data_IF_397361004210
#
_entry.id   IF_397361004210
#
_cell.length_a   1.000
_cell.length_b   1.000
_cell.length_c   1.000
_cell.angle_alpha   90.00
_cell.angle_beta   90.00
_cell.angle_gamma   90.00
#
_symmetry.space_group_name_H-M   'P 1'
#
loop_
_entity.id
_entity.type
_entity.pdbx_description
1 polymer ?
#
# COMPACT_ATOMS: atom_id res chain seq x y z
N UNK A 1 -3.00 -13.57 5.82
CA UNK A 1 -3.64 -12.54 4.71
C UNK A 1 -2.24 -11.83 4.74
N UNK A 2 -2.20 -11.30 2.73
CA UNK A 2 -1.09 -10.39 2.43
C UNK A 2 -1.13 -9.19 3.38
N UNK A 3 -0.72 -8.39 3.07
CA UNK A 3 -0.33 -6.94 3.73
C UNK A 3 0.50 -6.10 2.49
N UNK A 4 -0.29 -4.94 2.59
CA UNK A 4 -0.12 -4.16 1.55
C UNK A 4 0.30 -2.89 1.96
N UNK A 5 1.17 -2.17 1.85
CA UNK A 5 1.31 -0.87 2.59
C UNK A 5 1.21 0.46 1.51
N UNK A 6 0.65 1.49 1.90
CA UNK A 6 1.03 2.90 1.65
C UNK A 6 1.78 3.86 1.94
N UNK A 7 2.15 4.81 1.44
CA UNK A 7 3.04 5.84 1.71
C UNK A 7 2.87 6.15 3.33
N UNK A 8 1.75 6.27 4.06
CA UNK A 8 1.54 6.31 5.26
C UNK A 8 1.44 4.85 6.37
N UNK A 9 1.59 3.90 5.81
CA UNK A 9 1.65 2.40 6.55
C UNK A 9 3.15 2.38 6.84
N UNK A 10 4.21 2.87 5.32
CA UNK A 10 5.17 2.58 5.19
C UNK A 10 6.25 3.88 6.79
N UNK A 11 5.45 4.97 6.67
CA UNK A 11 5.98 5.98 7.59
C UNK A 11 5.35 5.79 8.96
N UNK A 12 4.28 5.26 9.12
CA UNK A 12 3.60 4.81 10.47
C UNK A 12 4.29 3.83 10.81
N UNK A 13 4.65 2.96 10.37
CA UNK A 13 5.19 1.67 10.57
C UNK A 13 7.07 1.08 11.05
N UNK A 14 7.44 2.49 10.14
CA UNK A 14 9.01 3.07 10.44
C UNK A 14 8.93 2.84 11.78
N UNK A 15 8.57 3.92 12.40
CA UNK A 15 8.43 3.86 13.83
C UNK A 15 8.11 3.02 14.85
N UNK A 16 7.29 2.18 14.45
CA UNK A 16 6.43 1.60 15.45
C UNK A 16 6.62 -0.21 15.71
N UNK A 17 7.88 -0.51 16.45
CA UNK A 17 8.18 -1.85 16.76
C UNK A 17 7.08 -2.55 17.21
N UNK A 18 6.16 -2.01 17.70
CA UNK A 18 4.98 -2.87 18.57
C UNK A 18 4.23 -3.54 17.24
N UNK A 19 3.38 -2.66 16.52
CA UNK A 19 2.95 -2.90 15.33
C UNK A 19 3.61 -4.41 14.74
N UNK A 20 5.48 -3.60 14.46
CA UNK A 20 6.44 -4.38 13.15
C UNK A 20 6.19 -5.89 13.78
N UNK A 21 5.80 -6.23 15.05
CA UNK A 21 5.90 -7.12 15.84
C UNK A 21 4.55 -8.40 15.77
N UNK A 22 3.66 -7.37 16.04
CA UNK A 22 2.33 -7.95 15.79
C UNK A 22 1.84 -8.65 14.36
N UNK A 23 2.84 -7.59 13.30
CA UNK A 23 2.60 -8.69 12.00
C UNK A 23 3.40 -9.47 11.84
N UNK A 24 4.44 -9.70 12.23
CA UNK A 24 5.32 -10.85 12.26
C UNK A 24 4.95 -11.82 12.97
N UNK A 25 4.17 -11.64 14.29
CA UNK A 25 3.45 -13.15 15.06
C UNK A 25 2.40 -13.53 14.14
N UNK A 26 1.16 -12.28 13.51
CA UNK A 26 0.00 -12.70 12.81
C UNK A 26 0.79 -13.75 11.05
N UNK A 27 1.97 -13.48 11.00
CA UNK A 27 2.05 -14.22 9.80
C UNK A 27 2.09 -13.16 8.58
N UNK A 28 1.90 -11.91 8.50
CA UNK A 28 1.71 -11.03 8.20
C UNK A 28 3.27 -10.55 7.08
N UNK A 29 4.03 -11.02 7.12
CA UNK A 29 5.61 -10.76 6.90
C UNK A 29 5.94 -11.35 5.98
N UNK A 30 6.51 -10.62 4.52
CA UNK A 30 6.83 -9.39 4.16
C UNK A 30 6.10 -8.67 3.72
N UNK A 31 5.67 -7.55 4.73
CA UNK A 31 4.57 -6.82 3.72
C UNK A 31 4.81 -6.18 1.60
N UNK A 32 3.93 -6.50 1.10
CA UNK A 32 4.25 -5.52 -0.54
C UNK A 32 4.32 -4.38 0.05
N UNK A 33 4.95 -3.39 -0.78
CA UNK A 33 5.07 -1.60 -0.87
C UNK A 33 5.55 -2.27 -2.86
N UNK A 34 4.55 -1.03 -3.27
CA UNK A 34 4.23 -0.68 -4.61
C UNK A 34 5.86 0.64 -4.53
N UNK A 35 6.37 -0.11 -5.76
CA UNK A 35 8.17 0.89 -5.91
C UNK A 35 7.25 2.20 -5.87
N UNK A 36 6.04 2.69 -6.60
CA UNK A 36 6.21 4.10 -6.68
C UNK A 36 5.57 4.89 -5.69
N UNK A 37 5.06 3.70 -4.55
CA UNK A 37 5.04 4.73 -2.81
C UNK A 37 6.61 4.94 -2.28
N UNK A 38 7.49 4.66 -3.09
CA UNK A 38 8.81 4.85 -2.56
C UNK A 38 8.72 6.73 -2.89
N UNK A 39 8.32 7.26 -3.89
CA UNK A 39 8.56 8.09 -4.43
C UNK A 39 7.85 9.31 -3.60
N UNK A 40 6.87 8.46 -2.30
CA UNK A 40 5.94 9.67 -1.52
C UNK A 40 6.50 9.24 -0.34
N UNK A 41 7.20 8.18 0.26
CA UNK A 41 7.79 8.01 0.94
C UNK A 41 9.24 8.10 1.32
N UNK A 42 9.90 8.73 0.67
CA UNK A 42 11.49 8.56 0.80
C UNK A 42 11.54 10.40 0.44
N UNK A 43 12.45 10.68 0.94
CA UNK A 43 12.99 12.33 0.47
C UNK A 43 14.46 12.14 -0.34
N UNK A 44 14.83 11.01 -0.56
CA UNK A 44 16.36 10.89 -1.13
C UNK A 44 17.72 10.96 -0.08
N UNK A 45 17.18 11.74 1.17
CA UNK A 45 18.18 11.96 1.65
C UNK A 45 18.45 10.34 2.99
N UNK A 46 19.63 9.92 2.64
CA UNK A 46 19.52 9.07 3.70
C UNK A 46 19.29 8.89 5.10
N UNK A 47 19.88 10.14 6.08
CA UNK A 47 19.65 10.37 7.17
C UNK A 47 18.13 10.49 7.55
N UNK A 48 17.25 11.31 6.60
CA UNK A 48 15.66 11.37 6.95
C UNK A 48 15.44 10.23 6.74
N UNK A 49 15.84 9.61 6.11
CA UNK A 49 15.07 8.20 5.22
C UNK A 49 15.52 7.18 6.02
N UNK A 50 16.40 7.14 6.81
CA UNK A 50 17.32 5.93 7.68
C UNK A 50 15.82 4.96 8.13
N UNK A 51 15.13 5.14 9.02
CA UNK A 51 13.94 4.19 9.38
C UNK A 51 12.90 3.82 8.28
N UNK A 52 12.65 4.68 7.38
CA UNK A 52 12.23 4.13 5.94
C UNK A 52 12.60 3.34 5.74
N UNK A 53 14.10 3.43 5.38
CA UNK A 53 14.83 2.27 4.43
C UNK A 53 15.15 1.03 5.23
N UNK A 54 15.04 1.38 6.22
CA UNK A 54 15.46 -0.39 7.19
C UNK A 54 14.17 -0.79 6.77
N UNK A 55 12.77 -0.55 7.17
CA UNK A 55 11.98 -0.89 7.11
C UNK A 55 11.58 -1.17 5.79
N UNK A 56 12.19 -0.71 4.71
CA UNK A 56 11.75 -1.17 2.78
C UNK A 56 13.30 -2.39 2.97
N UNK A 57 14.02 -2.92 3.49
CA UNK A 57 14.96 -3.64 3.45
C UNK A 57 13.88 -4.91 3.94
N UNK A 58 12.86 -4.71 4.52
CA UNK A 58 12.80 -6.48 5.01
C UNK A 58 11.28 -6.52 4.38
N UNK A 59 10.55 -5.39 3.36
CA UNK A 59 9.32 -5.26 2.60
C UNK A 59 9.84 -5.86 1.03
N UNK A 60 8.72 -6.48 0.53
CA UNK A 60 8.49 -6.76 -0.57
C UNK A 60 8.02 -5.84 -1.99
N UNK A 61 9.38 -5.66 -2.59
CA UNK A 61 9.18 -4.49 -2.96
C UNK A 61 8.80 -4.61 -4.61
N UNK A 62 7.09 -4.17 -4.84
CA UNK A 62 6.61 -4.78 -6.34
C UNK A 62 6.81 -3.72 -7.50
N UNK A 63 7.67 -3.71 -8.54
CA UNK A 63 7.22 -2.86 -9.51
C UNK A 63 6.39 -2.97 -10.10
N UNK A 64 6.09 -1.78 -10.74
CA UNK A 64 4.70 -1.05 -11.63
C UNK A 64 4.67 -1.19 -13.05
N UNK A 65 4.15 -2.40 -13.41
CA UNK A 65 4.46 -2.45 -15.24
C UNK A 65 3.25 -1.93 -15.46
N UNK A 66 3.47 -1.85 -17.39
CA UNK A 66 1.71 -2.15 -18.05
C UNK A 66 0.62 -2.30 -17.82
N UNK A 67 0.70 -3.58 -16.78
CA UNK A 67 -0.70 -4.51 -16.84
C UNK A 67 -1.63 -3.75 -15.67
N UNK A 68 -0.46 -3.84 -14.50
CA UNK A 68 -0.73 -3.03 -13.05
C UNK A 68 -1.53 -1.62 -13.16
N UNK A 69 -0.83 -0.77 -13.88
CA UNK A 69 -1.14 0.51 -13.98
C UNK A 69 -2.36 0.53 -14.99
N UNK A 70 -2.46 -0.51 -15.76
CA UNK A 70 -4.03 -0.52 -16.49
C UNK A 70 -4.97 -1.05 -16.08
N UNK A 71 -4.57 -1.57 -15.02
CA UNK A 71 -5.47 -2.30 -13.66
C UNK A 71 -6.35 -1.25 -12.91
N UNK A 72 -5.44 -0.24 -12.44
CA UNK A 72 -4.86 0.65 -11.28
C UNK A 72 -6.26 1.91 -11.99
N UNK A 73 -5.88 2.21 -13.65
CA UNK A 73 -6.66 3.37 -14.33
C UNK A 73 -8.02 2.35 -14.45
N UNK A 74 -8.44 1.70 -14.45
CA UNK A 74 -9.96 0.98 -14.46
C UNK A 74 -10.46 0.79 -12.90
N UNK A 75 -9.61 0.72 -12.25
CA UNK A 75 -10.47 1.33 -10.70
C UNK A 75 -10.49 2.36 -10.43
N UNK A 76 -9.88 3.54 -11.11
CA UNK A 76 -10.09 5.12 -10.65
C UNK A 76 -11.60 5.52 -11.39
N UNK A 77 -11.18 5.13 -12.47
CA UNK A 77 -12.50 5.58 -13.54
C UNK A 77 -13.90 5.17 -12.55
N UNK A 78 -13.87 3.91 -12.05
CA UNK A 78 -14.69 3.11 -11.47
C UNK A 78 -15.62 4.12 -10.28
N UNK A 79 -14.43 4.77 -9.58
CA UNK A 79 -14.96 5.43 -8.57
C UNK A 79 -15.73 6.59 -8.68
N UNK A 80 -17.09 6.57 -8.73
CA UNK A 80 -17.87 7.81 -8.14
C UNK A 80 -17.96 8.94 -7.84
N UNK A 81 -17.05 9.85 -7.69
CA UNK A 81 -16.63 10.36 -6.21
C UNK A 81 -16.40 12.03 -7.01
N UNK A 82 -16.59 13.51 -6.86
CA UNK A 82 -16.47 14.54 -6.97
C UNK A 82 -15.04 14.46 -7.68
N UNK A 83 -13.87 14.11 -6.85
CA UNK A 83 -12.67 13.86 -7.09
C UNK A 83 -12.16 12.46 -7.39
N UNK A 84 -11.33 12.12 -8.63
CA UNK A 84 -10.79 11.03 -8.61
C UNK A 84 -9.41 10.62 -7.23
N UNK A 85 -9.78 9.44 -6.79
CA UNK A 85 -8.91 8.90 -5.80
C UNK A 85 -7.26 9.22 -6.67
N UNK A 86 -6.04 9.21 -5.89
CA UNK A 86 -5.29 9.76 -6.40
C UNK A 86 -4.74 8.02 -7.32
N UNK A 87 -3.63 8.53 -8.50
CA UNK A 87 -3.11 7.12 -9.45
C UNK A 87 -2.26 6.20 -7.97
N UNK A 88 -1.54 6.57 -7.35
CA UNK A 88 -0.50 5.89 -6.36
C UNK A 88 -1.67 5.03 -5.31
N UNK A 89 -2.71 5.51 -4.95
CA UNK A 89 -3.77 4.77 -4.74
C UNK A 89 -4.99 3.97 -5.26
N UNK A 90 -4.76 3.82 -6.14
CA UNK A 90 -4.94 2.55 -7.04
C UNK A 90 -4.04 1.98 -7.06
N UNK A 91 -2.88 2.22 -7.35
CA UNK A 91 -2.01 1.12 -7.31
C UNK A 91 -1.86 0.03 -6.58
N UNK A 92 -1.84 0.96 -5.56
CA UNK A 92 -1.67 0.22 -4.42
C UNK A 92 -3.19 -0.88 -3.95
N UNK A 93 -3.82 -0.23 -4.43
CA UNK A 93 -5.63 -1.19 -4.66
C UNK A 93 -5.21 -2.16 -5.84
N UNK A 94 -4.47 -1.95 -6.68
CA UNK A 94 -4.40 -2.66 -7.80
C UNK A 94 -3.71 -4.48 -7.72
N UNK A 95 -2.67 -3.94 -6.83
CA UNK A 95 -1.92 -4.77 -6.34
C UNK A 95 -2.08 -5.76 -5.16
N UNK A 96 -3.23 -4.94 -4.50
CA UNK A 96 -3.73 -5.77 -3.28
C UNK A 96 -5.07 -6.62 -4.04
N UNK A 97 -5.84 -6.54 -5.19
CA UNK A 97 -6.48 -7.17 -5.64
C UNK A 97 -5.74 -7.92 -6.06
N UNK A 98 -4.48 -8.14 -7.01
CA UNK A 98 -3.97 -9.03 -8.12
C UNK A 98 -2.90 -10.15 -7.26
N UNK A 99 -2.77 -10.00 -6.09
CA UNK A 99 -2.38 -10.92 -4.76
C UNK A 99 -3.07 -11.87 -4.42
N UNK A 100 -4.82 -11.67 -4.89
CA UNK A 100 -5.65 -12.48 -4.65
C UNK A 100 -6.73 -11.86 -3.18
N UNK A 101 -6.23 -10.57 -3.28
CA UNK A 101 -6.95 -10.41 -1.44
C UNK A 101 -5.98 -10.12 -0.74
N UNK A 102 -5.99 -8.83 -0.15
CA UNK A 102 -4.74 -8.49 0.95
C UNK A 102 -5.60 -7.61 1.95
N UNK A 103 -4.83 -7.01 3.02
CA UNK A 103 -4.66 -6.30 3.77
C UNK A 103 -3.96 -5.00 3.40
N UNK A 104 -4.59 -3.65 3.58
CA UNK A 104 -4.14 -2.14 3.10
C UNK A 104 -4.28 -1.51 4.36
N UNK A 105 -2.68 -1.24 4.56
CA UNK A 105 -2.31 -0.88 6.22
C UNK A 105 -2.63 1.05 5.76
N UNK A 106 -3.38 1.82 6.23
CA UNK A 106 -3.29 3.50 5.69
C UNK A 106 -3.58 4.11 7.16
N UNK A 107 -3.40 5.13 6.89
CA UNK A 107 -4.28 6.13 8.27
C UNK A 107 -5.24 7.15 7.16
N UNK A 108 -5.30 7.26 6.03
CA UNK A 108 -6.54 7.77 4.99
C UNK A 108 -7.19 6.36 4.38
N UNK A 109 -8.26 6.26 5.22
CA UNK A 109 -8.88 5.23 4.37
C UNK A 109 -10.02 5.26 3.54
N UNK A 110 -10.39 6.45 3.50
CA UNK A 110 -11.16 7.41 2.62
C UNK A 110 -11.35 6.71 0.61
N UNK A 111 -10.50 6.98 0.54
CA UNK A 111 -10.54 6.55 -0.82
C UNK A 111 -10.11 5.50 -1.20
N UNK A 112 -9.11 4.91 0.05
CA UNK A 112 -9.05 3.19 -0.17
C UNK A 112 -10.37 2.32 -0.14
N UNK A 113 -11.09 2.84 0.77
CA UNK A 113 -12.43 1.92 0.55
C UNK A 113 -13.53 1.88 -0.49
N UNK A 114 -13.26 3.60 -1.09
CA UNK A 114 -14.04 3.21 -2.46
C UNK A 114 -13.52 2.49 -3.63
N UNK A 115 -12.29 2.68 -3.96
CA UNK A 115 -11.05 1.73 -5.10
C UNK A 115 -11.46 0.48 -4.50
N UNK A 116 -11.94 -0.11 -3.00
CA UNK A 116 -11.69 -1.28 -2.97
C UNK A 116 -13.04 -2.03 -3.19
N UNK A 117 -13.72 -1.07 -3.28
CA UNK A 117 -15.69 -1.65 -3.96
C UNK A 117 -15.44 -2.25 -5.32
N UNK A 118 -14.37 -2.03 -5.97
CA UNK A 118 -14.60 -2.37 -6.96
C UNK A 118 -13.23 -3.88 -7.55
N UNK A 119 -12.74 -3.63 -6.86
CA UNK A 119 -11.86 -5.45 -6.98
C UNK A 119 -12.45 -6.90 -7.22
N UNK A 120 -11.60 -7.32 -7.68
CA UNK A 120 -12.20 -8.83 -8.11
C UNK A 120 -12.51 -9.95 -6.79
N UNK A 121 -11.04 -9.24 -5.91
CA UNK A 121 -10.64 -9.95 -4.79
C UNK A 121 -10.89 -9.02 -3.67
N UNK A 122 -11.41 -10.07 -1.88
CA UNK A 122 -11.12 -9.18 -1.03
C UNK A 122 -10.46 -8.39 -0.67
N UNK A 123 -10.28 -6.98 -0.62
CA UNK A 123 -9.31 -5.89 -0.42
C UNK A 123 -10.12 -5.24 0.99
N UNK A 124 -9.03 -5.65 2.03
CA UNK A 124 -9.26 -4.76 3.58
C UNK A 124 -8.78 -3.84 3.43
N UNK A 125 -9.02 -2.65 4.75
CA UNK A 125 -8.74 -1.68 4.50
C UNK A 125 -8.97 -1.14 5.79
N UNK A 126 -7.39 -1.01 6.91
CA UNK A 126 -7.05 -1.09 8.12
C UNK A 126 -6.25 -0.17 8.53
N UNK A 127 -6.76 0.11 9.40
CA UNK A 127 -5.95 1.61 9.92
C UNK A 127 -4.48 1.75 10.71
N UNK A 128 -3.72 1.90 10.46
CA UNK A 128 -2.10 2.19 11.02
C UNK A 128 -1.93 3.35 11.63
#
# INVERSE_FOLDING_TARGET
>A
MTVVLDFHGVTRLAGDRARLAELRIRGEWPPIVPAVVLTEALTGDHRRDYHQNRLLRTCDIHSVGETLARKAAGLRTKVKARRAPSATDAIVVAIADQAGGATVLTSDPGDFKALARHTANPVRIESV
#
